data_IF_158411778857
#
_entry.id   IF_158411778857
#
_cell.length_a   1.000
_cell.length_b   1.000
_cell.length_c   1.000
_cell.angle_alpha   90.00
_cell.angle_beta   90.00
_cell.angle_gamma   90.00
#
_symmetry.space_group_name_H-M   'P 1'
#
loop_
_entity.id
_entity.type
_entity.pdbx_description
1 polymer ?
#
# COMPACT_ATOMS: atom_id res chain seq x y z
N UNK A 1 -21.23 1.56 12.94
CA UNK A 1 -19.78 1.18 12.60
C UNK A 1 -19.43 0.29 12.64
N UNK A 2 -18.94 -0.49 11.88
CA UNK A 2 -18.42 -2.32 11.83
C UNK A 2 -17.31 -2.53 12.31
N UNK A 3 -16.63 -3.02 13.46
CA UNK A 3 -15.81 -2.76 14.28
C UNK A 3 -14.66 -4.41 13.75
N UNK A 4 -15.74 -5.22 13.45
CA UNK A 4 -15.19 -6.08 13.01
C UNK A 4 -14.82 -5.91 12.12
N UNK A 5 -15.23 -5.24 10.69
CA UNK A 5 -14.86 -5.00 9.29
C UNK A 5 -13.41 -3.87 9.21
N UNK A 6 -13.36 -3.08 10.37
CA UNK A 6 -12.24 -2.17 10.63
C UNK A 6 -11.22 -3.42 11.11
N UNK A 7 -11.12 -4.33 11.92
CA UNK A 7 -10.56 -5.52 12.56
C UNK A 7 -9.53 -6.42 11.17
N UNK A 8 -10.94 -6.35 10.03
CA UNK A 8 -10.43 -7.26 9.35
C UNK A 8 -9.54 -6.54 8.09
N UNK A 9 -9.80 -5.34 8.15
CA UNK A 9 -8.71 -4.51 7.50
C UNK A 9 -7.37 -4.40 7.79
N UNK A 10 -7.29 -4.35 8.91
CA UNK A 10 -6.18 -4.10 9.35
C UNK A 10 -5.22 -5.58 9.99
N UNK A 11 -6.10 -6.43 9.72
CA UNK A 11 -5.30 -7.85 9.83
C UNK A 11 -4.95 -8.02 8.54
N UNK A 12 -5.59 -7.66 7.20
CA UNK A 12 -5.38 -7.80 5.85
C UNK A 12 -3.82 -7.25 5.73
N UNK A 13 -4.53 -5.44 5.93
CA UNK A 13 -2.97 -4.75 5.79
C UNK A 13 -1.63 -5.30 6.47
N UNK A 14 -1.97 -5.73 7.70
CA UNK A 14 -0.72 -6.16 7.94
C UNK A 14 -0.28 -7.67 7.61
N UNK A 15 -1.02 -8.63 7.35
CA UNK A 15 -0.57 -9.39 6.80
C UNK A 15 0.13 -9.21 5.62
N UNK A 16 -0.53 -8.68 4.20
CA UNK A 16 0.41 -8.30 2.80
C UNK A 16 1.01 -7.46 2.91
N UNK A 17 1.50 -6.71 3.95
CA UNK A 17 2.71 -6.11 4.37
C UNK A 17 3.58 -6.72 4.79
N UNK A 18 3.60 -8.32 5.09
CA UNK A 18 4.73 -9.16 5.54
C UNK A 18 4.38 -9.99 4.30
N UNK A 19 3.61 -10.27 3.65
CA UNK A 19 4.17 -11.45 2.05
C UNK A 19 4.24 -10.12 1.07
N UNK A 20 4.07 -8.74 0.93
CA UNK A 20 4.51 -8.43 -0.22
C UNK A 20 5.76 -8.15 -0.55
N UNK A 21 7.39 -8.27 0.91
CA UNK A 21 8.42 -8.46 0.36
C UNK A 21 8.75 -9.87 -0.25
N UNK A 22 7.67 -10.52 0.00
CA UNK A 22 7.82 -12.23 -0.53
C UNK A 22 7.68 -12.01 -2.10
N UNK A 23 7.47 -11.49 -2.61
CA UNK A 23 7.08 -11.37 -3.92
C UNK A 23 8.66 -11.52 -5.12
N UNK A 24 8.36 -12.34 -5.51
CA UNK A 24 9.65 -12.23 -6.57
C UNK A 24 9.79 -11.78 -7.78
N UNK A 25 8.55 -11.16 -8.08
CA UNK A 25 8.49 -10.47 -9.11
C UNK A 25 9.80 -8.93 -9.17
N UNK A 26 10.27 -8.91 -9.91
CA UNK A 26 11.07 -7.52 -9.69
C UNK A 26 10.23 -6.45 -10.09
N UNK A 27 9.43 -6.45 -11.20
CA UNK A 27 8.47 -5.59 -11.35
C UNK A 27 7.92 -4.67 -9.84
N UNK A 28 7.75 -5.41 -9.01
CA UNK A 28 6.89 -4.99 -7.70
C UNK A 28 8.07 -5.00 -6.69
N UNK A 29 9.21 -5.07 -6.62
CA UNK A 29 10.41 -5.00 -6.02
C UNK A 29 11.30 -3.66 -6.46
N UNK A 30 10.53 -2.73 -6.76
CA UNK A 30 10.93 -1.24 -7.10
C UNK A 30 11.17 -0.23 -5.75
N UNK A 31 11.97 0.79 -5.80
CA UNK A 31 12.19 1.64 -5.34
C UNK A 31 12.80 1.41 -4.04
N UNK A 32 12.77 1.96 -2.82
CA UNK A 32 13.59 2.29 -1.42
C UNK A 32 12.80 1.79 -0.85
N UNK A 33 11.68 1.80 -0.62
CA UNK A 33 10.68 1.58 0.40
C UNK A 33 9.14 0.81 -0.30
N UNK A 34 8.67 0.01 -0.06
CA UNK A 34 6.81 -0.66 -0.47
C UNK A 34 6.64 -0.53 1.23
N UNK A 35 5.45 0.12 1.04
CA UNK A 35 4.59 -0.01 2.49
C UNK A 35 2.97 -0.02 1.54
N UNK A 36 2.25 -1.32 2.48
CA UNK A 36 0.73 -0.90 2.38
C UNK A 36 0.41 -0.19 3.35
N UNK A 37 -0.31 1.31 2.90
CA UNK A 37 -0.95 2.07 3.83
C UNK A 37 -2.26 2.04 4.45
N UNK A 38 -3.11 1.24 3.73
CA UNK A 38 -4.12 1.01 3.75
C UNK A 38 -4.85 -0.50 3.56
N UNK A 39 -5.77 -1.02 3.90
CA UNK A 39 -6.35 -1.98 3.14
C UNK A 39 -7.83 -1.59 3.64
N UNK A 40 -8.79 -1.78 2.61
CA UNK A 40 -10.48 -1.51 2.98
C UNK A 40 -11.38 -2.95 2.08
N UNK A 41 -12.09 -3.56 2.56
CA UNK A 41 -12.60 -5.10 2.32
C UNK A 41 -14.07 -4.48 2.27
N UNK A 42 -14.16 -4.77 1.02
CA UNK A 42 -15.81 -4.42 0.94
C UNK A 42 -16.83 -4.94 2.11
N UNK A 43 -18.15 -4.89 2.21
CA UNK A 43 -19.03 -5.28 3.29
C UNK A 43 -19.05 -6.85 3.15
N UNK A 44 -19.37 -7.18 1.56
CA UNK A 44 -19.74 -8.57 1.41
C UNK A 44 -18.10 -9.13 1.72
N UNK A 45 -17.21 -8.81 1.47
CA UNK A 45 -16.27 -9.53 1.60
C UNK A 45 -15.54 -10.03 0.45
N UNK A 46 -15.93 -9.62 -0.76
CA UNK A 46 -15.41 -10.12 -1.95
C UNK A 46 -14.45 -9.23 -2.54
N UNK A 47 -14.54 -8.06 -2.26
CA UNK A 47 -13.15 -7.28 -2.71
C UNK A 47 -12.50 -6.66 -1.82
N UNK A 48 -11.05 -6.52 -1.62
CA UNK A 48 -10.23 -5.67 -0.75
C UNK A 48 -9.36 -4.97 -1.98
N UNK A 49 -9.84 -3.83 -1.56
CA UNK A 49 -8.85 -2.48 -1.92
C UNK A 49 -7.45 -2.08 -0.85
N UNK A 50 -6.61 -2.52 -2.06
CA UNK A 50 -5.22 -2.35 -0.82
C UNK A 50 -3.90 -1.03 -1.46
N UNK A 51 -4.01 0.30 -0.68
CA UNK A 51 -3.20 1.41 -1.36
C UNK A 51 -1.44 0.79 -0.85
N UNK A 52 -1.00 0.89 -1.91
CA UNK A 52 0.64 0.93 -1.46
C UNK A 52 0.85 1.61 -1.91
N UNK A 53 2.46 2.58 -1.52
CA UNK A 53 3.02 3.19 -1.44
C UNK A 53 4.53 2.95 -1.68
N UNK A 54 5.32 3.60 -2.33
CA UNK A 54 6.63 3.23 -2.84
C UNK A 54 7.44 4.60 -2.56
N UNK A 55 8.52 4.44 -1.86
CA UNK A 55 9.38 5.13 -2.08
C UNK A 55 10.24 5.14 -3.06
N UNK A 56 10.93 6.35 -3.56
CA UNK A 56 12.20 6.07 -4.88
C UNK A 56 11.64 5.71 -6.20
N UNK A 57 12.38 5.55 -6.68
CA UNK A 57 12.03 5.68 -8.40
C UNK A 57 11.17 4.58 -8.67
N UNK A 58 9.75 4.40 -9.57
CA UNK A 58 9.01 3.66 -9.83
C UNK A 58 8.54 3.72 -10.94
N UNK A 59 8.84 2.64 -11.55
CA UNK A 59 7.90 2.73 -13.23
C UNK A 59 6.37 1.91 -12.37
N UNK A 60 5.39 2.79 -12.36
CA UNK A 60 4.28 3.16 -12.16
C UNK A 60 3.51 1.77 -12.72
N UNK A 61 3.87 1.61 -14.05
CA UNK A 61 2.93 1.00 -15.27
C UNK A 61 3.53 -0.84 -15.03
N UNK A 62 5.07 -0.73 -14.75
CA UNK A 62 5.46 -2.60 -14.55
C UNK A 62 4.80 -2.80 -13.21
N UNK A 63 5.24 -1.71 -12.25
CA UNK A 63 4.66 -1.85 -10.85
C UNK A 63 3.10 -3.17 -10.83
N UNK A 64 2.28 -1.69 -11.03
CA UNK A 64 0.68 -2.37 -11.41
C UNK A 64 0.71 -3.22 -11.80
N UNK A 65 1.70 -4.03 -13.29
CA UNK A 65 1.73 -5.03 -13.72
C UNK A 65 1.86 -6.20 -12.84
N UNK A 66 2.98 -6.09 -12.49
CA UNK A 66 3.77 -7.04 -11.57
C UNK A 66 2.37 -7.31 -10.22
N UNK A 67 2.19 -6.16 -9.74
CA UNK A 67 0.71 -6.42 -8.66
C UNK A 67 -0.02 -7.26 -9.22
N UNK A 68 -0.76 -7.03 -10.34
CA UNK A 68 -1.49 -7.94 -10.46
C UNK A 68 -1.67 -9.01 -10.72
N UNK A 69 -0.12 -9.53 -11.23
CA UNK A 69 0.29 -11.14 -11.61
C UNK A 69 0.93 -11.72 -10.07
N UNK A 70 0.82 -11.13 -9.12
CA UNK A 70 1.51 -11.50 -8.08
C UNK A 70 0.22 -11.71 -7.15
N UNK A 71 -1.18 -10.95 -7.61
CA UNK A 71 -2.30 -11.17 -6.72
C UNK A 71 -3.00 -12.32 -6.64
N UNK A 72 -3.05 -13.04 -7.42
CA UNK A 72 -3.47 -14.87 -7.16
C UNK A 72 -2.54 -15.49 -6.35
N UNK A 73 -1.09 -15.29 -5.95
CA UNK A 73 -0.17 -15.57 -5.10
C UNK A 73 -0.89 -15.39 -3.38
N UNK A 74 -0.59 -13.78 -3.59
CA UNK A 74 -0.60 -13.15 -2.28
C UNK A 74 -2.40 -13.07 -1.87
N UNK A 75 -3.60 -13.43 -2.37
CA UNK A 75 -4.80 -13.80 -2.27
C UNK A 75 -4.94 -15.50 -1.48
N UNK A 76 -4.43 -16.30 -1.94
CA UNK A 76 -3.48 -17.42 -1.94
C UNK A 76 -3.07 -17.32 -0.35
N UNK A 77 -2.04 -16.79 -0.10
CA UNK A 77 -1.41 -16.86 1.03
C UNK A 77 -1.98 -15.81 2.24
N UNK A 78 -2.85 -14.91 1.62
CA UNK A 78 -3.56 -14.31 2.97
C UNK A 78 -4.64 -14.98 3.21
N UNK A 79 -5.08 -15.93 2.13
CA UNK A 79 -6.22 -16.89 3.09
C UNK A 79 -5.64 -17.36 3.94
N UNK A 80 -4.68 -18.11 3.79
CA UNK A 80 -3.91 -18.87 4.81
C UNK A 80 -3.71 -18.53 6.25
N UNK A 81 -3.16 -17.05 5.88
CA UNK A 81 -2.18 -16.33 7.08
C UNK A 81 -3.62 -16.14 8.39
N UNK A 82 -4.44 -15.66 7.25
CA UNK A 82 -5.50 -15.11 8.07
C UNK A 82 -6.83 -15.91 8.59
N UNK A 83 -6.56 -17.20 7.93
CA UNK A 83 -7.93 -18.34 8.09
C UNK A 83 -9.32 -17.43 7.80
N UNK A 84 -9.02 -17.20 6.77
CA UNK A 84 -10.78 -16.65 5.75
C UNK A 84 -11.01 -17.56 5.31
N UNK A 85 -12.61 -17.60 6.16
CA UNK A 85 -13.64 -18.40 5.18
C UNK A 85 -13.54 -18.07 3.79
N UNK A 86 -13.73 -16.70 3.51
CA UNK A 86 -13.27 -16.67 2.01
C UNK A 86 -12.42 -14.94 1.59
N UNK A 87 -11.77 -15.70 1.31
CA UNK A 87 -10.50 -13.89 0.72
C UNK A 87 -10.89 -13.41 -0.54
N UNK A 88 -11.13 -12.09 -0.10
CA UNK A 88 -11.44 -11.47 -1.22
C UNK A 88 -10.18 -11.06 -2.35
N UNK A 89 -10.93 -10.61 -3.35
CA UNK A 89 -10.13 -10.34 -4.70
C UNK A 89 -9.12 -9.24 -4.27
N UNK A 90 -8.23 -9.31 -4.65
CA UNK A 90 -7.52 -7.77 -3.80
C UNK A 90 -6.97 -6.91 -5.08
N UNK A 91 -7.21 -5.89 -5.20
CA UNK A 91 -7.33 -4.76 -5.88
C UNK A 91 -6.65 -3.74 -5.81
N UNK A 92 -5.46 -3.85 -6.27
CA UNK A 92 -4.16 -2.81 -5.75
C UNK A 92 -4.09 -1.23 -6.62
N UNK A 93 -4.02 -0.31 -5.50
CA UNK A 93 -4.07 1.21 -5.73
C UNK A 93 -2.62 1.70 -5.54
N UNK A 94 -2.47 2.85 -6.13
CA UNK A 94 -1.11 3.61 -5.67
C UNK A 94 -1.80 4.33 -4.68
N UNK A 95 -0.99 4.45 -3.58
CA UNK A 95 -1.48 5.39 -2.45
C UNK A 95 -0.13 6.27 -2.71
N UNK A 96 -0.66 8.10 -3.36
CA UNK A 96 0.63 9.09 -3.49
C UNK A 96 0.85 10.07 -2.38
N UNK A 97 0.07 9.65 -1.70
CA UNK A 97 -0.44 11.20 -0.21
C UNK A 97 0.57 11.07 0.07
N UNK A 98 1.53 9.72 0.33
CA UNK A 98 3.06 10.18 1.62
C UNK A 98 4.34 10.37 0.12
N UNK A 99 4.14 9.77 -0.74
CA UNK A 99 5.13 10.19 -2.05
C UNK A 99 5.09 11.59 -2.05
N UNK A 100 3.90 12.30 -2.12
CA UNK A 100 3.86 13.86 -2.44
C UNK A 100 4.24 14.54 -1.29
N UNK A 101 3.84 14.05 -0.36
CA UNK A 101 4.56 15.06 1.10
C UNK A 101 5.66 14.62 1.06
N UNK A 102 6.38 13.60 1.09
CA UNK A 102 8.06 13.18 1.07
C UNK A 102 8.32 14.48 -0.24
N UNK A 103 8.10 14.72 -1.21
CA UNK A 103 8.20 15.66 -2.46
C UNK A 103 8.06 17.11 -1.92
N UNK A 104 7.55 17.46 -1.17
CA UNK A 104 7.22 18.66 -0.57
C UNK A 104 8.37 19.09 0.28
N UNK A 105 8.74 17.97 1.13
CA UNK A 105 9.57 18.24 2.48
C UNK A 105 10.83 18.37 1.77
N UNK A 106 10.95 17.59 0.56
CA UNK A 106 12.44 17.95 0.13
C UNK A 106 12.66 19.19 -1.01
N UNK A 107 11.66 19.85 -1.20
CA UNK A 107 11.41 21.02 -2.07
C UNK A 107 11.98 22.08 -0.78
N UNK A 108 11.06 22.07 0.55
CA UNK A 108 11.21 22.86 1.66
C UNK A 108 12.53 22.85 1.49
N UNK A 109 13.27 21.73 2.12
CA UNK A 109 14.85 21.91 2.46
C UNK A 109 15.43 22.46 1.34
N UNK A 110 15.23 22.29 0.11
CA UNK A 110 16.22 23.28 -0.75
C UNK A 110 16.21 24.58 -1.29
N UNK A 111 14.76 24.81 -0.05
CA UNK A 111 14.41 26.20 -0.47
C UNK A 111 14.99 26.40 1.09
N UNK A 112 15.91 26.34 1.68
CA UNK A 112 16.20 26.35 3.02
C UNK A 112 15.00 27.19 3.72
N UNK A 113 14.05 26.90 3.97
CA UNK A 113 12.63 27.05 4.60
C UNK A 113 12.50 25.96 5.95
N UNK A 114 12.39 26.79 7.03
CA UNK A 114 12.29 26.09 8.09
C UNK A 114 11.18 24.89 7.72
N UNK A 115 11.35 23.68 8.70
CA UNK A 115 10.70 22.72 8.22
C UNK A 115 9.61 22.95 9.12
N UNK A 116 9.35 23.53 10.38
CA UNK A 116 7.87 23.40 11.24
C UNK A 116 6.89 24.05 10.05
N UNK A 117 7.12 24.79 9.40
CA UNK A 117 6.16 25.41 8.67
C UNK A 117 6.06 24.43 7.50
N UNK A 118 6.29 23.23 7.08
CA UNK A 118 6.04 22.16 6.41
C UNK A 118 4.81 21.55 6.81
N UNK A 119 4.87 21.01 8.12
CA UNK A 119 3.80 20.06 8.41
C UNK A 119 2.34 20.92 8.00
N UNK A 120 2.14 21.43 8.06
CA UNK A 120 1.58 21.40 7.20
C UNK A 120 1.14 21.56 5.87
N UNK A 121 1.69 21.25 5.97
CA UNK A 121 1.41 20.70 4.83
C UNK A 121 0.95 20.45 4.42
N UNK A 122 0.91 19.99 4.60
CA UNK A 122 0.89 19.74 3.96
C UNK A 122 0.29 20.12 3.41
N UNK A 123 0.07 20.23 3.86
CA UNK A 123 -0.25 20.86 3.10
C UNK A 123 -0.67 21.28 2.24
N UNK A 124 -0.61 21.78 1.53
CA UNK A 124 -0.50 22.07 1.35
C UNK A 124 -0.72 21.57 0.61
#
# INVERSE_FOLDING_TARGET
>A
MNNKLERTNDDVRYALSKLLPRVKDPRVQQGDLISITRAEVTGDLRYCKVYVSVLGELNEKDFKRGLKSAAPWLRRELGSALDLRYTPELIFELDRSIAHGAHINELIEKLDIPKEDASDADSE
#
